data_IF_354373409557
#
_entry.id   IF_354373409557
#
_cell.length_a   1.000
_cell.length_b   1.000
_cell.length_c   1.000
_cell.angle_alpha   90.00
_cell.angle_beta   90.00
_cell.angle_gamma   90.00
#
_symmetry.space_group_name_H-M   'P 1'
#
loop_
_entity.id
_entity.type
_entity.pdbx_description
1 polymer ?
#
# COMPACT_ATOMS: atom_id res chain seq x y z
N UNK A 1 -0.86 13.25 -0.46
CA UNK A 1 -1.58 11.99 0.47
C UNK A 1 -1.71 10.91 -0.37
N UNK A 2 -1.43 9.73 0.45
CA UNK A 2 -1.91 8.61 -0.28
C UNK A 2 -3.50 8.36 -0.70
N UNK A 3 -3.71 7.32 -1.60
CA UNK A 3 -5.03 7.72 -2.40
C UNK A 3 -6.03 6.57 -1.54
N UNK A 4 -6.75 6.85 -1.58
CA UNK A 4 -8.02 5.41 -0.83
C UNK A 4 -8.37 4.82 -1.98
N UNK A 5 -7.72 3.50 -1.64
CA UNK A 5 -8.03 2.00 -2.19
C UNK A 5 -9.59 1.33 -1.93
N UNK A 6 -10.01 0.83 -2.83
CA UNK A 6 -11.60 0.42 -2.19
C UNK A 6 -11.68 -1.12 -3.03
N UNK A 7 -12.53 -2.18 -2.97
CA UNK A 7 -12.28 -2.87 -2.99
C UNK A 7 -13.12 -3.08 -4.37
N UNK A 8 -14.12 -1.68 -4.74
CA UNK A 8 -14.65 -1.37 -5.77
C UNK A 8 -13.56 -0.88 -7.32
N UNK A 9 -12.19 -0.06 -6.38
CA UNK A 9 -11.55 0.56 -7.34
C UNK A 9 -10.35 -0.42 -7.40
N UNK A 10 -10.44 -1.19 -7.02
CA UNK A 10 -8.53 -2.06 -6.63
C UNK A 10 -8.19 -2.84 -8.07
N UNK A 11 -8.97 -3.07 -8.96
CA UNK A 11 -8.33 -3.04 -10.06
C UNK A 11 -8.28 -2.28 -11.21
N UNK A 12 -8.87 -1.55 -11.36
CA UNK A 12 -8.37 0.03 -11.82
C UNK A 12 -7.13 0.61 -10.93
N UNK A 13 -7.38 1.01 -9.97
CA UNK A 13 -6.38 2.03 -9.24
C UNK A 13 -4.89 0.74 -9.24
N UNK A 14 -4.68 -0.29 -9.31
CA UNK A 14 -3.67 -1.47 -8.70
C UNK A 14 -3.21 -2.15 -9.71
N UNK A 15 -4.37 -2.75 -10.37
CA UNK A 15 -4.24 -4.01 -11.16
C UNK A 15 -3.60 -3.59 -12.77
N UNK A 16 -4.05 -2.83 -13.01
CA UNK A 16 -4.12 -1.81 -14.19
C UNK A 16 -3.09 -1.02 -14.30
N UNK A 17 -2.39 -0.43 -13.08
CA UNK A 17 -1.32 0.50 -13.34
C UNK A 17 -0.45 0.25 -13.81
N UNK A 18 0.17 1.18 -14.77
CA UNK A 18 1.23 1.43 -15.55
C UNK A 18 2.39 1.45 -14.80
N UNK A 19 2.29 1.94 -14.23
CA UNK A 19 3.23 2.05 -12.76
C UNK A 19 3.15 1.34 -11.64
N UNK A 20 4.31 1.18 -10.65
CA UNK A 20 4.52 0.41 -9.20
C UNK A 20 3.63 0.82 -8.47
N UNK A 21 3.19 -0.21 -7.54
CA UNK A 21 1.34 0.66 -6.61
C UNK A 21 2.17 0.05 -5.29
N UNK A 22 2.40 1.04 -4.05
CA UNK A 22 2.62 0.80 -3.30
C UNK A 22 1.22 0.56 -2.43
N UNK A 23 0.76 -0.38 -1.72
CA UNK A 23 -0.39 -0.56 -0.73
C UNK A 23 -0.70 -1.04 0.64
N UNK A 24 -0.98 0.12 1.58
CA UNK A 24 -0.90 -0.12 2.86
C UNK A 24 -2.43 -0.37 3.33
N UNK A 25 -2.42 -1.76 3.86
CA UNK A 25 -3.40 -2.30 4.81
C UNK A 25 -3.35 -2.06 5.64
N UNK A 26 -4.37 -1.21 6.50
CA UNK A 26 -4.26 -0.75 7.63
C UNK A 26 -6.06 -0.88 8.50
N UNK A 27 -6.30 -0.40 9.48
CA UNK A 27 -7.21 -0.39 10.36
C UNK A 27 -7.38 0.69 11.07
N UNK A 28 -8.26 1.79 11.50
CA UNK A 28 -8.62 2.46 12.77
C UNK A 28 -8.25 2.85 13.90
N UNK A 29 -8.10 0.94 14.08
CA UNK A 29 -8.24 0.27 15.79
C UNK A 29 -6.60 0.07 16.12
N UNK A 30 -6.07 -0.09 14.74
CA UNK A 30 -4.63 -0.52 14.91
C UNK A 30 -3.46 0.80 15.23
N UNK A 31 -3.47 0.32 16.26
CA UNK A 31 -1.85 1.87 17.05
C UNK A 31 -0.29 1.66 15.56
N UNK A 32 -0.21 0.25 15.40
CA UNK A 32 1.00 0.85 14.46
C UNK A 32 0.32 1.34 12.77
N UNK A 33 -0.32 0.86 12.44
CA UNK A 33 -1.10 1.27 11.29
C UNK A 33 -1.01 2.78 11.45
N UNK A 34 -1.44 3.89 12.49
CA UNK A 34 -1.44 5.01 12.91
C UNK A 34 -0.17 5.66 12.95
N UNK A 35 0.80 4.90 13.29
CA UNK A 35 2.02 5.48 13.33
C UNK A 35 3.07 5.46 11.52
N UNK A 36 2.34 4.36 11.01
CA UNK A 36 2.99 4.08 9.61
C UNK A 36 2.40 5.13 8.57
N UNK A 37 0.86 5.56 8.98
CA UNK A 37 0.13 6.38 8.06
C UNK A 37 0.51 7.62 7.54
N UNK A 38 1.48 8.53 8.40
CA UNK A 38 2.23 9.79 7.92
C UNK A 38 3.03 9.49 6.85
N UNK A 39 4.14 8.47 7.66
CA UNK A 39 5.34 7.97 6.53
C UNK A 39 4.74 7.78 4.99
N UNK A 40 3.61 6.90 4.82
CA UNK A 40 3.20 6.29 3.83
C UNK A 40 2.53 7.81 3.23
N UNK A 41 1.66 8.55 3.32
CA UNK A 41 1.87 9.81 2.62
C UNK A 41 2.52 10.87 2.14
N UNK A 42 3.73 10.46 2.92
CA UNK A 42 5.03 11.21 2.54
C UNK A 42 5.74 10.53 1.48
N UNK A 43 5.52 9.23 1.11
CA UNK A 43 6.21 8.63 0.27
C UNK A 43 5.41 9.21 -0.64
N UNK A 44 4.08 9.05 -0.49
CA UNK A 44 3.04 9.12 -1.44
C UNK A 44 3.56 10.75 -2.32
N UNK A 45 4.08 11.72 -1.89
CA UNK A 45 3.98 12.77 -2.26
C UNK A 45 5.37 12.59 -3.10
N UNK A 46 6.46 11.71 -2.25
CA UNK A 46 7.65 12.02 -2.87
C UNK A 46 7.52 11.25 -4.07
N UNK A 47 6.50 10.37 -4.53
CA UNK A 47 6.70 9.65 -5.88
C UNK A 47 5.70 9.61 -6.81
N UNK A 48 5.34 11.07 -6.40
CA UNK A 48 3.91 11.60 -7.02
C UNK A 48 4.84 11.87 -8.75
N UNK A 49 3.87 11.09 -9.71
CA UNK A 49 3.81 10.90 -11.14
C UNK A 49 4.77 9.45 -11.11
N UNK A 50 5.50 9.13 -10.31
CA UNK A 50 6.50 8.15 -10.30
C UNK A 50 6.00 6.86 -9.84
N UNK A 51 5.00 6.29 -9.31
CA UNK A 51 4.56 5.39 -8.41
C UNK A 51 3.46 5.73 -7.93
N UNK A 52 2.01 4.42 -7.90
CA UNK A 52 0.95 5.54 -6.84
C UNK A 52 1.13 4.38 -5.45
N UNK A 53 0.42 5.36 -5.17
CA UNK A 53 0.57 5.00 -3.35
C UNK A 53 -1.00 5.01 -2.91
N UNK A 54 -0.98 3.97 -2.04
CA UNK A 54 -2.75 4.08 -1.63
C UNK A 54 -2.81 3.14 -0.50
N UNK A 55 -4.12 3.51 0.27
CA UNK A 55 -4.26 2.64 1.48
C UNK A 55 -5.78 1.98 1.14
N UNK A 56 -5.65 0.52 1.51
CA UNK A 56 -7.07 -0.09 1.97
C UNK A 56 -6.96 -0.44 3.54
N UNK A 57 -8.43 0.27 3.78
CA UNK A 57 -9.26 0.01 5.23
C UNK A 57 -9.62 -1.24 5.15
N UNK A 58 -8.98 -2.53 5.89
CA UNK A 58 -9.09 -3.87 5.93
C UNK A 58 -10.81 -3.41 6.39
N UNK A 59 -11.24 -3.24 7.13
CA UNK A 59 -12.89 -3.88 7.83
C UNK A 59 -13.29 -3.20 7.24
N UNK A 60 -13.64 -1.94 5.73
CA UNK A 60 -14.62 -1.61 5.11
C UNK A 60 -14.73 -2.08 3.69
N UNK A 61 -12.81 -3.05 3.43
CA UNK A 61 -12.40 -3.73 2.12
C UNK A 61 -12.24 -5.30 2.35
N UNK A 62 -13.03 -5.68 2.86
CA UNK A 62 -12.58 -7.67 3.26
C UNK A 62 -12.18 -7.90 1.91
N UNK A 63 -12.81 -7.83 0.81
CA UNK A 63 -12.35 -8.70 -0.42
C UNK A 63 -10.93 -9.04 -0.87
N UNK A 64 -10.20 -7.79 -1.36
CA UNK A 64 -9.25 -7.81 -1.38
C UNK A 64 -8.16 -7.84 -0.27
N UNK A 65 -8.58 -7.64 0.97
CA UNK A 65 -7.85 -8.00 2.14
C UNK A 65 -8.02 -9.73 2.11
N UNK A 66 -8.75 -10.59 1.99
CA UNK A 66 -8.54 -12.01 2.25
C UNK A 66 -8.10 -12.52 1.08
N UNK A 67 -8.46 -11.91 -0.45
CA UNK A 67 -7.54 -12.55 -1.73
C UNK A 67 -6.54 -12.29 -2.06
N UNK A 68 -5.49 -11.46 -0.87
CA UNK A 68 -4.01 -11.24 -0.78
C UNK A 68 -3.76 -11.85 0.65
N UNK A 69 -4.64 -12.34 1.62
CA UNK A 69 -4.39 -13.02 2.46
C UNK A 69 -3.70 -12.14 3.90
N UNK A 70 -4.12 -10.71 4.00
CA UNK A 70 -3.73 -9.85 5.09
C UNK A 70 -4.29 -10.52 6.13
N UNK A 71 -3.04 -10.81 7.02
CA UNK A 71 -3.75 -11.65 7.98
C UNK A 71 -3.02 -10.62 9.35
N UNK A 72 -1.62 -9.71 9.22
CA UNK A 72 -1.85 -8.74 9.98
C UNK A 72 -1.75 -7.48 9.50
N UNK A 73 -1.76 -6.50 10.19
CA UNK A 73 -1.74 -5.11 9.84
C UNK A 73 -0.91 -4.50 10.70
N UNK A 74 0.00 -3.23 10.01
CA UNK A 74 -0.18 -3.09 9.07
C UNK A 74 0.47 -3.93 7.92
N UNK A 75 0.43 -4.28 6.86
CA UNK A 75 1.00 -4.95 5.62
C UNK A 75 1.17 -3.61 4.51
N UNK A 76 2.44 -3.52 4.07
CA UNK A 76 2.32 -3.18 2.54
C UNK A 76 2.67 -4.47 2.00
N UNK A 77 2.42 -3.93 0.22
CA UNK A 77 2.31 -4.82 -0.95
C UNK A 77 3.11 -3.75 -1.89
N UNK A 78 3.68 -4.42 -2.44
CA UNK A 78 4.38 -3.47 -3.95
C UNK A 78 3.92 -4.73 -5.23
N UNK A 79 2.85 -3.89 -6.23
CA UNK A 79 2.47 -4.65 -7.02
C UNK A 79 3.11 -3.90 -8.47
N UNK A 80 3.44 -4.48 -9.11
CA UNK A 80 3.93 -4.18 -10.65
C UNK A 80 3.43 -5.12 -11.41
N UNK A 81 2.84 -4.43 -12.77
CA UNK A 81 2.11 -5.48 -13.59
C UNK A 81 0.97 -6.08 -13.13
N UNK A 82 0.25 -5.58 -12.01
CA UNK A 82 -0.41 -6.59 -11.41
C UNK A 82 -0.24 -7.49 -10.92
N UNK A 83 0.64 -7.97 -10.58
CA UNK A 83 1.48 -8.71 -9.21
C UNK A 83 2.02 -8.09 -8.50
N UNK A 84 1.85 -8.44 -7.13
CA UNK A 84 2.37 -8.49 -6.03
C UNK A 84 4.17 -9.02 -6.50
N UNK A 85 5.12 -7.93 -6.11
CA UNK A 85 6.35 -8.14 -6.46
C UNK A 85 7.26 -8.13 -4.88
N UNK A 86 6.66 -7.43 -4.05
CA UNK A 86 7.05 -6.65 -2.55
C UNK A 86 5.99 -6.97 -1.50
N UNK A 87 7.04 -7.32 -0.59
CA UNK A 87 5.97 -7.68 0.93
C UNK A 87 6.40 -7.00 2.38
N UNK A 88 6.36 -5.88 3.11
CA UNK A 88 6.70 -5.42 4.35
C UNK A 88 4.83 -5.86 5.55
N UNK A 89 5.98 -6.34 6.43
CA UNK A 89 4.95 -6.58 7.12
C UNK A 89 4.69 -6.03 8.82
N UNK A 90 4.20 -5.14 9.26
CA UNK A 90 4.65 -4.08 10.12
C UNK A 90 4.99 -2.50 10.04
N UNK A 91 5.36 -1.87 10.94
CA UNK A 91 6.07 -0.40 10.97
C UNK A 91 7.78 -0.38 10.52
N UNK A 92 8.16 0.10 9.42
CA UNK A 92 9.31 0.19 8.96
C UNK A 92 9.70 1.24 8.62
N UNK A 93 11.03 1.77 8.93
CA UNK A 93 11.36 3.13 8.22
C UNK A 93 10.90 3.38 7.42
N UNK A 94 11.06 5.12 6.82
CA UNK A 94 10.43 5.44 5.82
C UNK A 94 11.33 5.06 4.31
N UNK A 95 12.82 5.16 4.79
CA UNK A 95 14.25 4.85 3.81
C UNK A 95 14.06 3.49 3.28
N UNK A 96 13.59 2.16 4.39
CA UNK A 96 13.52 0.44 3.62
C UNK A 96 12.19 1.21 2.57
N UNK A 97 11.43 1.57 3.08
CA UNK A 97 10.02 1.63 2.25
C UNK A 97 10.23 1.86 1.11
N UNK A 98 11.18 3.33 1.24
CA UNK A 98 11.26 4.16 -0.26
C UNK A 98 12.09 3.38 -1.07
N UNK A 99 13.41 2.56 -0.30
CA UNK A 99 14.25 1.72 -1.42
C UNK A 99 13.32 0.65 -1.83
N UNK A 100 12.62 -0.06 -1.20
CA UNK A 100 12.35 -1.06 -1.88
C UNK A 100 11.15 -0.67 -3.09
N UNK A 101 10.28 0.59 -2.76
CA UNK A 101 9.27 0.87 -3.77
C UNK A 101 10.25 1.62 -4.73
N UNK A 102 11.64 2.19 -4.77
CA UNK A 102 12.36 2.64 -5.94
C UNK A 102 13.24 1.21 -6.60
N UNK A 103 13.25 0.18 -6.26
CA UNK A 103 13.43 -1.03 -6.90
C UNK A 103 13.12 -1.34 -7.77
N UNK A 104 11.93 -0.99 -7.76
CA UNK A 104 10.54 -1.38 -9.11
C UNK A 104 10.29 -0.39 -10.07
N UNK A 105 10.67 0.44 -9.58
CA UNK A 105 10.21 1.79 -10.63
C UNK A 105 10.68 1.80 -11.96
#
# INVERSE_FOLDING_TARGET
>A
MALEITDSNFKDTVLNSDKPVLVDFWAAWCGPCMMLGPIVDEISNDFDGKAVVGKVDVDNNQDVSVEYGIRNIPTLLIFKNGEVVDKLVGVSPKEVIAEKLSAHL
#
